data_IF_940183801409
#
_entry.id   IF_940183801409
#
_cell.length_a   1.000
_cell.length_b   1.000
_cell.length_c   1.000
_cell.angle_alpha   90.00
_cell.angle_beta   90.00
_cell.angle_gamma   90.00
#
_symmetry.space_group_name_H-M   'P 1'
#
loop_
_entity.id
_entity.type
_entity.pdbx_description
1 polymer ?
#
# COMPACT_ATOMS: atom_id res chain seq x y z
N UNK A 1 -56.39 7.88 -27.40
CA UNK A 1 -54.98 8.76 -27.04
C UNK A 1 -53.67 7.74 -27.05
N UNK A 2 -53.19 7.69 -27.67
CA UNK A 2 -51.61 7.13 -27.24
C UNK A 2 -51.13 7.64 -26.50
N UNK A 3 -50.79 6.68 -25.39
CA UNK A 3 -50.76 7.70 -23.89
C UNK A 3 -48.83 7.11 -24.56
N UNK A 4 -48.19 8.42 -24.11
CA UNK A 4 -46.44 8.62 -24.59
C UNK A 4 -46.04 8.25 -22.73
N UNK A 5 -45.17 7.04 -22.95
CA UNK A 5 -44.43 6.86 -21.48
C UNK A 5 -43.32 7.47 -21.48
N UNK A 6 -42.89 8.11 -20.43
CA UNK A 6 -41.13 8.93 -20.92
C UNK A 6 -40.65 7.87 -19.69
N UNK A 7 -39.38 7.74 -19.95
CA UNK A 7 -38.41 7.35 -18.90
C UNK A 7 -38.76 7.12 -17.65
N UNK A 8 -39.32 8.63 -17.01
CA UNK A 8 -39.06 8.95 -15.44
C UNK A 8 -40.79 8.26 -15.16
N UNK A 9 -41.67 7.79 -16.34
CA UNK A 9 -42.88 7.06 -15.57
C UNK A 9 -43.05 5.57 -15.51
N UNK A 10 -41.50 5.20 -16.25
CA UNK A 10 -40.75 3.56 -15.89
C UNK A 10 -40.14 3.45 -14.85
N UNK A 11 -39.54 4.45 -14.50
CA UNK A 11 -38.34 4.25 -13.65
C UNK A 11 -38.60 3.26 -12.16
N UNK A 12 -40.37 3.37 -11.57
CA UNK A 12 -40.43 2.80 -10.59
C UNK A 12 -40.56 1.40 -10.68
N UNK A 13 -40.53 1.29 -12.17
CA UNK A 13 -40.82 -0.11 -12.52
C UNK A 13 -39.53 -0.97 -12.64
N UNK A 14 -38.59 -0.23 -13.57
CA UNK A 14 -37.53 -0.58 -13.77
C UNK A 14 -36.41 -1.19 -12.19
N UNK A 15 -36.91 -1.62 -11.19
CA UNK A 15 -36.29 -2.10 -9.85
C UNK A 15 -36.05 -3.56 -10.07
N UNK A 16 -34.96 -3.84 -9.62
CA UNK A 16 -34.13 -5.48 -9.90
C UNK A 16 -35.25 -6.48 -9.64
N UNK A 17 -36.19 -6.31 -8.27
CA UNK A 17 -37.07 -7.31 -8.57
C UNK A 17 -38.78 -7.33 -9.15
N UNK A 18 -38.67 -6.48 -10.11
CA UNK A 18 -39.38 -6.41 -10.84
C UNK A 18 -38.99 -6.45 -12.48
N UNK A 19 -37.83 -6.88 -12.49
CA UNK A 19 -36.92 -6.98 -13.92
C UNK A 19 -37.15 -8.59 -14.16
N UNK A 20 -37.49 -9.74 -15.40
CA UNK A 20 -36.82 -10.79 -15.72
C UNK A 20 -35.80 -10.60 -16.31
N UNK A 21 -34.86 -11.24 -15.54
CA UNK A 21 -33.16 -11.24 -15.52
C UNK A 21 -32.60 -12.79 -16.09
N UNK A 22 -32.41 -12.43 -17.63
CA UNK A 22 -31.86 -13.87 -18.17
C UNK A 22 -30.26 -13.84 -17.64
N UNK A 23 -29.63 -14.25 -16.36
CA UNK A 23 -28.36 -14.09 -15.94
C UNK A 23 -28.67 -13.78 -14.54
N UNK A 24 -27.39 -13.92 -13.82
CA UNK A 24 -27.39 -13.65 -12.72
C UNK A 24 -26.71 -12.14 -12.44
N UNK A 25 -27.43 -11.30 -11.42
CA UNK A 25 -26.79 -10.34 -11.13
C UNK A 25 -25.66 -10.76 -9.81
N UNK A 26 -24.72 -9.79 -9.82
CA UNK A 26 -23.42 -10.00 -9.04
C UNK A 26 -24.06 -8.52 -7.99
N UNK A 27 -24.34 -9.18 -6.51
CA UNK A 27 -24.63 -8.27 -5.91
C UNK A 27 -25.36 -7.17 -6.31
N UNK A 28 -26.88 -7.25 -6.99
CA UNK A 28 -27.66 -6.67 -7.52
C UNK A 28 -27.23 -5.50 -8.84
N UNK A 29 -26.01 -5.86 -8.94
CA UNK A 29 -25.49 -4.91 -10.03
C UNK A 29 -25.42 -6.04 -11.54
N UNK A 30 -25.51 -5.26 -12.86
CA UNK A 30 -25.67 -5.93 -14.21
C UNK A 30 -23.87 -6.15 -14.25
N UNK A 31 -23.52 -7.08 -14.98
CA UNK A 31 -22.09 -7.68 -15.75
C UNK A 31 -22.05 -6.65 -16.15
N UNK A 32 -20.23 -5.97 -16.34
CA UNK A 32 -20.01 -5.37 -17.06
C UNK A 32 -20.31 -6.60 -18.55
N UNK A 33 -20.10 -5.78 -20.21
CA UNK A 33 -20.53 -6.26 -21.04
C UNK A 33 -21.83 -5.76 -21.95
N UNK A 34 -22.46 -6.59 -22.62
CA UNK A 34 -23.25 -5.95 -23.96
C UNK A 34 -24.63 -6.32 -22.55
N UNK A 35 -25.82 -5.46 -22.59
CA UNK A 35 -26.50 -5.80 -21.81
C UNK A 35 -27.98 -5.21 -23.07
N UNK A 36 -28.86 -6.26 -22.92
CA UNK A 36 -29.91 -6.20 -23.98
C UNK A 36 -31.27 -5.98 -22.71
N UNK A 37 -31.87 -4.99 -23.09
CA UNK A 37 -33.22 -4.51 -22.44
C UNK A 37 -34.50 -4.87 -23.57
N UNK A 38 -35.15 -5.51 -23.12
CA UNK A 38 -36.40 -5.28 -23.49
C UNK A 38 -37.65 -5.19 -23.28
N UNK A 39 -38.40 -4.59 -23.51
CA UNK A 39 -39.68 -3.96 -22.74
C UNK A 39 -41.36 -4.41 -23.57
N UNK A 40 -42.07 -5.45 -23.32
CA UNK A 40 -43.33 -5.42 -24.03
C UNK A 40 -44.16 -4.76 -22.92
N UNK A 41 -45.55 -4.31 -23.76
CA UNK A 41 -46.33 -4.01 -22.69
C UNK A 41 -47.84 -5.36 -23.07
N UNK A 42 -48.02 -5.49 -21.78
CA UNK A 42 -48.98 -6.78 -21.77
C UNK A 42 -49.85 -6.25 -20.23
N UNK A 43 -51.14 -6.73 -20.83
CA UNK A 43 -52.87 -6.41 -19.61
C UNK A 43 -52.57 -7.02 -18.50
N UNK A 44 -52.60 -6.27 -17.63
CA UNK A 44 -52.66 -6.54 -16.37
C UNK A 44 -53.03 -7.86 -15.93
N UNK A 45 -54.75 -8.06 -16.20
CA UNK A 45 -55.74 -8.85 -15.83
C UNK A 45 -55.53 -10.28 -16.84
N UNK A 46 -55.89 -10.24 -18.15
CA UNK A 46 -55.53 -10.87 -19.07
C UNK A 46 -54.54 -11.61 -19.62
N UNK A 47 -53.28 -10.99 -19.12
CA UNK A 47 -52.17 -11.06 -19.55
C UNK A 47 -51.76 -11.13 -20.83
N UNK A 48 -52.91 -10.24 -22.07
CA UNK A 48 -52.48 -10.65 -23.05
C UNK A 48 -51.97 -9.42 -23.55
N UNK A 49 -50.93 -9.74 -24.72
CA UNK A 49 -49.94 -9.07 -25.21
C UNK A 49 -50.29 -7.45 -26.06
N UNK A 50 -50.04 -6.20 -25.33
CA UNK A 50 -50.77 -5.16 -26.56
C UNK A 50 -49.29 -4.39 -27.27
N UNK A 51 -48.23 -5.03 -26.97
CA UNK A 51 -47.11 -4.61 -28.15
C UNK A 51 -45.96 -5.53 -28.20
N UNK A 52 -45.51 -5.23 -29.57
CA UNK A 52 -43.97 -6.22 -29.91
C UNK A 52 -43.33 -5.76 -29.12
N UNK A 53 -42.31 -6.47 -28.74
CA UNK A 53 -40.91 -5.86 -28.07
C UNK A 53 -39.98 -5.14 -28.45
N UNK A 54 -39.87 -4.17 -27.63
CA UNK A 54 -39.02 -2.89 -27.81
C UNK A 54 -37.58 -3.81 -27.51
N UNK A 55 -35.96 -3.31 -27.95
CA UNK A 55 -35.26 -3.78 -27.49
C UNK A 55 -34.54 -2.95 -27.73
N UNK A 56 -33.49 -2.20 -26.58
CA UNK A 56 -32.27 -1.40 -26.75
C UNK A 56 -31.41 -2.39 -26.16
N UNK A 57 -29.70 -1.87 -26.43
CA UNK A 57 -28.70 -2.68 -26.60
C UNK A 57 -27.58 -1.63 -25.48
N UNK A 58 -27.02 -1.83 -24.43
CA UNK A 58 -26.37 -1.16 -24.45
C UNK A 58 -24.71 -1.61 -23.80
N UNK A 59 -23.70 -1.65 -23.56
CA UNK A 59 -22.23 -1.99 -23.38
C UNK A 59 -21.85 -0.86 -21.59
N UNK A 60 -22.27 -2.24 -20.57
CA UNK A 60 -22.37 -1.44 -19.40
C UNK A 60 -20.64 -1.98 -19.14
N UNK A 61 -19.75 -0.82 -18.66
CA UNK A 61 -18.39 -0.90 -17.99
C UNK A 61 -18.12 -0.49 -17.04
N UNK A 62 -18.29 -1.68 -16.12
CA UNK A 62 -18.05 -1.47 -14.82
C UNK A 62 -16.54 -1.17 -14.23
N UNK A 63 -16.37 0.07 -13.97
CA UNK A 63 -14.74 0.64 -13.57
C UNK A 63 -14.45 0.18 -11.58
N UNK A 64 -13.31 0.09 -12.00
CA UNK A 64 -12.21 -0.52 -10.21
C UNK A 64 -12.76 0.90 -9.48
N UNK A 65 -13.03 0.58 -8.23
CA UNK A 65 -12.77 1.28 -7.23
C UNK A 65 -11.37 1.98 -6.79
N UNK A 66 -11.49 3.03 -6.53
CA UNK A 66 -10.02 3.88 -5.90
C UNK A 66 -8.86 2.50 -5.33
N UNK A 67 -7.46 2.73 -5.62
CA UNK A 67 -6.85 1.82 -4.72
C UNK A 67 -6.00 2.77 -3.89
N UNK A 68 -5.99 2.63 -1.97
CA UNK A 68 -5.07 3.09 -1.18
C UNK A 68 -3.87 2.95 -1.70
N UNK A 69 -3.42 3.92 -0.82
CA UNK A 69 -1.82 4.36 -0.74
C UNK A 69 -1.24 4.73 -0.09
N UNK A 70 -1.69 6.02 0.81
CA UNK A 70 -1.04 6.66 2.28
C UNK A 70 -1.99 6.87 2.58
N UNK A 71 -1.95 7.20 4.22
CA UNK A 71 -1.17 5.13 5.17
C UNK A 71 -1.44 4.48 4.22
N UNK A 72 -0.64 3.52 4.05
CA UNK A 72 -0.19 2.15 4.06
C UNK A 72 -1.02 1.50 5.07
N UNK A 73 -1.39 0.03 4.70
CA UNK A 73 -2.57 -0.85 5.77
C UNK A 73 -0.93 -1.23 6.59
N UNK A 74 -1.84 -1.35 7.65
CA UNK A 74 -1.12 -1.06 9.42
C UNK A 74 0.21 -0.54 9.68
N UNK A 75 0.23 0.92 9.01
CA UNK A 75 1.20 1.70 8.92
C UNK A 75 0.99 2.15 10.69
N UNK A 76 2.06 2.38 10.83
CA UNK A 76 2.70 3.42 12.19
C UNK A 76 3.50 5.10 12.17
N UNK A 77 1.94 5.90 12.31
CA UNK A 77 2.14 7.19 12.10
C UNK A 77 2.18 8.03 13.01
N UNK A 78 3.71 8.50 13.15
CA UNK A 78 3.89 9.67 14.14
C UNK A 78 3.18 10.66 14.14
N UNK A 79 2.59 11.33 15.67
CA UNK A 79 2.00 12.69 15.78
C UNK A 79 3.05 13.52 16.10
N UNK A 80 2.12 14.89 15.02
CA UNK A 80 3.32 15.51 15.11
C UNK A 80 2.31 16.84 15.60
N UNK A 81 2.85 17.79 16.03
CA UNK A 81 2.38 19.15 15.94
C UNK A 81 3.19 20.38 15.75
N UNK A 82 2.53 21.10 14.29
CA UNK A 82 0.86 20.81 14.27
C UNK A 82 0.47 19.31 13.42
N UNK A 83 -0.71 18.62 13.48
CA UNK A 83 -0.71 17.34 13.19
C UNK A 83 -0.70 17.75 11.46
N UNK A 84 -0.13 16.81 11.27
CA UNK A 84 -0.15 16.81 9.44
C UNK A 84 -0.14 15.01 9.24
N UNK A 85 -1.27 14.85 8.31
CA UNK A 85 -1.24 13.52 7.64
C UNK A 85 -1.28 13.83 6.65
N UNK A 86 -0.74 13.19 5.30
CA UNK A 86 -1.32 13.05 3.66
C UNK A 86 -1.90 11.46 3.58
N UNK A 87 -3.24 11.46 3.12
CA UNK A 87 -3.72 10.59 2.53
C UNK A 87 -3.58 10.65 1.14
N UNK A 88 -3.77 9.43 0.63
CA UNK A 88 -3.53 9.12 -0.81
C UNK A 88 -4.13 8.21 -1.29
N UNK A 89 -4.58 8.36 -2.66
CA UNK A 89 -5.24 6.75 -3.45
C UNK A 89 -5.24 7.00 -4.86
N UNK A 90 -5.07 5.87 -5.99
CA UNK A 90 -5.03 6.24 -7.51
C UNK A 90 -6.06 5.70 -8.23
N UNK A 91 -6.78 6.54 -8.66
CA UNK A 91 -7.98 5.89 -9.46
C UNK A 91 -7.52 4.45 -10.26
N UNK A 92 -9.13 3.77 -10.29
CA UNK A 92 -8.23 2.60 -11.37
C UNK A 92 -9.33 2.59 -12.55
N UNK A 93 -10.13 3.75 -12.86
CA UNK A 93 -10.83 4.18 -13.68
C UNK A 93 -9.89 5.53 -14.88
N UNK A 94 -10.18 5.72 -15.61
CA UNK A 94 -9.58 6.68 -16.71
C UNK A 94 -11.33 7.12 -17.52
N UNK A 95 -10.97 8.60 -17.45
CA UNK A 95 -11.82 9.51 -18.69
C UNK A 95 -13.33 9.47 -17.64
N UNK A 96 -13.67 9.70 -16.72
CA UNK A 96 -14.94 9.67 -16.11
C UNK A 96 -14.59 11.00 -15.69
N UNK A 97 -15.43 11.96 -16.69
CA UNK A 97 -15.63 13.26 -16.32
C UNK A 97 -16.45 13.58 -14.83
N UNK A 98 -16.45 14.13 -13.74
CA UNK A 98 -17.11 14.27 -12.82
C UNK A 98 -17.27 13.37 -11.63
N UNK A 99 -16.02 12.56 -11.86
CA UNK A 99 -15.69 11.81 -10.57
C UNK A 99 -15.42 12.78 -9.03
N UNK A 100 -16.28 12.52 -8.25
CA UNK A 100 -16.03 12.73 -6.35
C UNK A 100 -15.75 11.68 -5.97
N UNK A 101 -14.33 11.93 -5.20
CA UNK A 101 -14.16 10.90 -4.28
C UNK A 101 -15.10 11.11 -2.51
N UNK A 102 -15.80 10.68 -1.77
CA UNK A 102 -16.40 10.38 -0.62
C UNK A 102 -15.38 9.86 0.27
N UNK A 103 -14.31 10.89 0.97
CA UNK A 103 -13.42 10.00 1.73
C UNK A 103 -13.76 9.80 3.38
N UNK A 104 -13.86 8.91 3.95
CA UNK A 104 -14.08 8.22 5.36
C UNK A 104 -13.26 8.06 6.24
N UNK A 105 -13.02 8.59 7.39
CA UNK A 105 -11.70 8.67 8.95
C UNK A 105 -12.83 7.64 10.05
N UNK A 106 -12.45 6.77 10.65
CA UNK A 106 -12.99 6.03 11.46
C UNK A 106 -12.08 6.17 12.72
N UNK A 107 -12.14 6.48 13.84
CA UNK A 107 -11.37 5.79 14.75
C UNK A 107 -12.19 4.04 15.28
N UNK A 108 -10.67 3.04 15.26
CA UNK A 108 -11.12 1.98 15.55
C UNK A 108 -11.43 1.54 17.12
N UNK A 109 -12.30 0.76 17.90
CA UNK A 109 -12.65 0.10 19.09
C UNK A 109 -11.29 -0.44 19.28
N UNK A 110 -10.78 -0.54 20.42
CA UNK A 110 -9.83 -0.88 20.88
C UNK A 110 -10.80 -2.35 21.83
N UNK A 111 -10.93 -3.57 21.00
CA UNK A 111 -11.60 -4.62 21.33
C UNK A 111 -11.24 -5.78 20.89
N UNK A 112 -10.00 -5.47 20.53
CA UNK A 112 -9.04 -6.95 19.47
C UNK A 112 -9.78 -7.44 18.19
N UNK A 113 -11.04 -6.86 17.23
CA UNK A 113 -11.35 -6.47 16.44
C UNK A 113 -10.64 -6.64 14.86
N UNK A 114 -10.49 -7.87 13.98
CA UNK A 114 -10.00 -7.22 12.67
C UNK A 114 -10.19 -5.75 12.19
N UNK A 115 -9.43 -4.87 11.61
CA UNK A 115 -9.87 -3.36 11.23
C UNK A 115 -10.63 -3.27 10.49
N UNK A 116 -10.78 -4.13 9.64
CA UNK A 116 -12.27 -4.25 8.61
C UNK A 116 -13.51 -4.16 9.40
N UNK A 117 -13.41 -5.49 10.05
CA UNK A 117 -14.68 -5.57 10.69
C UNK A 117 -15.16 -4.27 11.96
N UNK A 118 -13.87 -4.00 12.46
CA UNK A 118 -14.21 -2.63 13.34
C UNK A 118 -14.65 -1.51 12.40
N UNK A 119 -14.38 -1.18 11.61
CA UNK A 119 -14.69 -0.28 10.95
C UNK A 119 -16.56 0.11 10.61
N UNK A 120 -16.91 -0.90 10.74
CA UNK A 120 -18.01 -0.95 10.33
C UNK A 120 -19.22 -0.31 11.57
N UNK A 121 -18.32 -0.43 12.98
CA UNK A 121 -18.73 0.35 14.53
C UNK A 121 -17.92 1.25 14.81
N UNK A 122 -17.08 1.62 14.08
CA UNK A 122 -16.26 2.65 14.27
C UNK A 122 -16.57 3.85 14.45
N UNK A 123 -16.16 4.72 15.60
CA UNK A 123 -16.14 6.17 15.45
C UNK A 123 -15.92 7.18 14.35
N UNK A 124 -17.02 7.66 13.62
CA UNK A 124 -16.37 8.25 12.12
C UNK A 124 -15.82 9.51 12.62
N UNK A 125 -14.90 10.26 12.54
CA UNK A 125 -14.10 11.42 12.88
C UNK A 125 -14.27 12.27 12.06
N UNK A 126 -14.24 11.65 10.34
CA UNK A 126 -13.99 12.74 9.59
C UNK A 126 -14.83 12.30 8.12
N UNK A 127 -15.67 12.91 7.58
CA UNK A 127 -15.80 12.83 6.00
C UNK A 127 -16.11 13.59 5.48
N UNK A 128 -15.62 13.74 3.97
CA UNK A 128 -15.18 14.99 2.77
C UNK A 128 -15.49 14.83 1.50
N UNK A 129 -15.93 15.37 0.93
CA UNK A 129 -15.96 15.59 -0.87
C UNK A 129 -15.03 15.97 -1.24
N UNK A 130 -14.25 15.12 -2.70
CA UNK A 130 -13.27 15.87 -3.00
C UNK A 130 -12.85 15.38 -4.69
N UNK A 131 -12.80 15.99 -5.40
CA UNK A 131 -11.76 15.53 -6.75
C UNK A 131 -10.47 15.19 -7.49
N UNK A 132 -10.07 15.22 -6.02
CA UNK A 132 -8.47 15.21 -5.73
C UNK A 132 -8.24 13.93 -5.16
N UNK A 133 -7.34 13.31 -5.97
CA UNK A 133 -6.44 12.18 -5.20
C UNK A 133 -5.44 12.13 -3.58
N UNK A 134 -5.55 13.08 -3.50
CA UNK A 134 -4.66 13.54 -1.92
C UNK A 134 -5.69 14.48 -0.83
N UNK A 135 -5.35 14.00 0.12
CA UNK A 135 -6.14 14.73 1.37
C UNK A 135 -5.04 15.13 2.11
N UNK A 136 -5.13 16.22 2.16
CA UNK A 136 -3.70 16.34 3.35
C UNK A 136 -4.60 17.32 4.86
N UNK A 137 -4.79 16.21 5.82
CA UNK A 137 -5.55 15.97 7.24
C UNK A 137 -4.53 17.10 7.76
N UNK A 138 -5.03 18.31 8.35
CA UNK A 138 -4.07 19.18 9.58
C UNK A 138 -4.39 19.46 10.76
N UNK A 139 -4.44 20.48 11.48
CA UNK A 139 -4.67 21.11 12.78
C UNK A 139 -6.49 21.57 12.63
N UNK A 140 -6.88 21.42 10.93
CA UNK A 140 -7.92 22.37 10.51
C UNK A 140 -8.78 21.60 11.03
N UNK A 141 -8.33 20.02 10.84
CA UNK A 141 -9.35 18.77 10.38
C UNK A 141 -9.81 18.29 11.97
N UNK A 142 -10.69 17.74 12.41
CA UNK A 142 -10.84 17.32 13.95
C UNK A 142 -9.71 16.75 14.72
N UNK A 143 -9.56 16.85 16.21
CA UNK A 143 -8.49 15.83 16.65
C UNK A 143 -8.11 15.04 16.62
N UNK A 144 -7.14 14.14 15.79
CA UNK A 144 -6.67 12.52 16.35
C UNK A 144 -6.01 12.77 17.74
N UNK A 145 -6.63 12.31 18.38
CA UNK A 145 -5.99 11.13 19.61
C UNK A 145 -4.59 10.29 18.95
N UNK A 146 -3.89 10.49 20.12
CA UNK A 146 -2.19 9.83 19.97
C UNK A 146 -2.61 8.32 20.46
N UNK A 147 -1.57 7.13 20.53
CA UNK A 147 -2.20 5.74 20.88
C UNK A 147 -3.29 5.31 20.30
N UNK A 148 -4.00 6.15 19.14
CA UNK A 148 -4.99 5.42 18.90
C UNK A 148 -5.07 4.67 17.56
N UNK A 149 -5.61 3.87 17.25
CA UNK A 149 -6.03 3.16 15.81
C UNK A 149 -7.18 3.93 15.04
N UNK A 150 -6.63 4.62 14.14
CA UNK A 150 -7.70 4.92 12.71
C UNK A 150 -7.64 3.79 11.48
N UNK A 151 -8.73 4.01 10.48
CA UNK A 151 -9.21 3.32 9.71
C UNK A 151 -9.76 4.29 8.65
N UNK A 152 -9.47 4.35 7.59
CA UNK A 152 -9.97 5.08 6.31
C UNK A 152 -10.63 3.88 5.16
N UNK A 153 -11.25 4.68 4.25
CA UNK A 153 -11.42 3.76 3.16
C UNK A 153 -12.32 5.63 2.35
N UNK A 154 -12.28 5.43 0.79
CA UNK A 154 -12.50 6.08 0.13
C UNK A 154 -13.35 5.49 -1.47
N UNK A 155 -14.69 6.31 -1.34
CA UNK A 155 -15.69 5.62 -2.38
C UNK A 155 -15.63 6.77 -3.32
N UNK A 156 -15.16 5.94 -4.98
CA UNK A 156 -15.85 7.11 -6.15
C UNK A 156 -17.04 6.86 -6.43
N UNK A 157 -17.42 8.35 -6.72
CA UNK A 157 -19.06 8.48 -6.74
C UNK A 157 -18.79 9.43 -8.42
N UNK A 158 -19.24 8.51 -9.55
CA UNK A 158 -19.63 9.27 -10.73
C UNK A 158 -20.51 9.71 -10.70
N UNK A 159 -20.79 11.29 -11.50
CA UNK A 159 -22.35 11.59 -11.78
C UNK A 159 -22.25 12.56 -12.63
N UNK A 160 -23.88 12.53 -13.53
CA UNK A 160 -23.98 12.89 -14.64
C UNK A 160 -25.10 14.05 -14.02
N UNK A 161 -24.81 15.28 -14.14
CA UNK A 161 -25.14 16.46 -13.99
C UNK A 161 -25.51 16.21 -11.98
N UNK A 162 -26.50 15.68 -11.60
CA UNK A 162 -27.12 15.62 -9.94
C UNK A 162 -27.53 14.28 -10.05
N UNK A 163 -27.60 13.25 -11.09
CA UNK A 163 -27.48 11.38 -11.15
C UNK A 163 -26.74 11.18 -10.79
N UNK A 164 -26.49 10.01 -9.87
CA UNK A 164 -25.63 9.54 -9.44
C UNK A 164 -25.19 8.09 -10.33
N UNK A 165 -24.34 8.00 -11.33
CA UNK A 165 -24.21 6.55 -11.89
C UNK A 165 -23.64 5.73 -11.53
N UNK A 166 -24.46 4.34 -11.28
CA UNK A 166 -23.69 3.17 -10.80
C UNK A 166 -23.01 2.77 -11.74
N UNK A 167 -21.36 3.28 -12.14
CA UNK A 167 -20.24 3.05 -12.79
C UNK A 167 -19.61 1.90 -12.16
N UNK A 168 -19.42 2.11 -10.96
CA UNK A 168 -18.25 1.23 -9.89
C UNK A 168 -18.50 0.18 -9.26
N UNK A 169 -17.76 -1.11 -9.59
CA UNK A 169 -17.68 -2.33 -8.44
C UNK A 169 -17.62 -1.70 -7.28
N UNK A 170 -18.23 -2.99 -6.44
CA UNK A 170 -18.37 -2.89 -5.02
C UNK A 170 -18.79 -1.07 -4.57
N UNK A 171 -19.59 -1.07 -5.58
CA UNK A 171 -20.31 0.94 -5.11
C UNK A 171 -19.42 1.59 -5.16
N UNK A 172 -18.42 1.45 -5.65
CA UNK A 172 -17.08 2.11 -5.40
C UNK A 172 -16.40 2.41 -4.70
N UNK A 173 -16.27 1.64 -3.58
CA UNK A 173 -15.84 1.73 -2.46
C UNK A 173 -14.40 0.56 -2.80
N UNK A 174 -13.11 1.48 -2.02
CA UNK A 174 -11.98 1.08 -2.19
C UNK A 174 -12.01 -0.18 -0.68
N UNK A 175 -10.68 -0.91 -0.57
CA UNK A 175 -10.68 -1.26 0.37
C UNK A 175 -9.91 -0.29 1.83
N UNK A 176 -10.32 -1.01 3.13
CA UNK A 176 -10.28 -0.32 3.89
C UNK A 176 -8.87 -0.33 4.44
N UNK A 177 -8.13 0.88 5.00
CA UNK A 177 -6.67 0.72 5.35
C UNK A 177 -7.20 1.41 6.88
N UNK A 178 -6.15 0.89 7.50
CA UNK A 178 -6.05 1.58 8.70
C UNK A 178 -4.34 1.84 9.23
N UNK A 179 -4.05 2.65 9.93
CA UNK A 179 -3.01 3.14 10.86
C UNK A 179 -2.66 2.92 12.18
N UNK A 180 -2.05 3.01 13.21
CA UNK A 180 -1.98 3.80 14.29
C UNK A 180 -1.26 4.97 14.78
N UNK A 181 -1.95 6.25 15.13
CA UNK A 181 -0.99 7.11 15.47
C UNK A 181 -0.71 7.03 16.68
N UNK A 182 1.00 6.98 16.49
CA UNK A 182 1.65 6.82 17.83
C UNK A 182 2.20 8.36 18.52
N UNK A 183 2.06 8.78 19.71
CA UNK A 183 2.75 9.83 20.36
C UNK A 183 3.84 10.16 20.09
N UNK A 184 4.59 8.92 20.52
CA UNK A 184 6.16 8.76 19.57
C UNK A 184 6.52 8.81 18.32
N UNK A 185 7.74 8.93 17.91
CA UNK A 185 8.43 8.53 16.51
C UNK A 185 8.76 7.15 16.84
N UNK A 186 7.80 6.33 15.96
CA UNK A 186 8.18 4.85 15.99
C UNK A 186 9.56 4.41 15.62
N UNK A 187 10.00 3.37 15.60
CA UNK A 187 11.19 3.20 15.50
C UNK A 187 10.92 2.28 13.98
N UNK A 188 12.06 1.85 12.71
CA UNK A 188 12.16 1.52 12.18
C UNK A 188 11.73 0.00 12.52
N UNK A 189 11.01 -0.33 11.35
CA UNK A 189 10.85 -2.22 11.20
C UNK A 189 11.67 -2.94 10.11
N UNK A 190 11.33 -4.00 10.17
CA UNK A 190 12.22 -4.95 9.00
C UNK A 190 13.12 -4.17 8.77
N UNK A 191 13.81 -4.63 9.86
CA UNK A 191 15.51 -4.23 10.16
C UNK A 191 16.37 -5.00 8.89
N UNK A 192 17.12 -5.29 7.70
CA UNK A 192 17.58 -5.97 7.50
C UNK A 192 19.19 -5.40 7.05
N UNK A 193 20.29 -6.02 6.71
CA UNK A 193 21.64 -5.81 6.76
C UNK A 193 22.22 -7.52 6.21
N UNK A 194 22.96 -6.71 4.75
CA UNK A 194 23.34 -7.38 3.79
C UNK A 194 24.82 -7.17 3.94
N UNK A 195 25.66 -8.47 4.40
CA UNK A 195 27.01 -7.79 4.40
C UNK A 195 27.50 -8.77 3.16
N UNK A 196 28.60 -7.68 3.10
CA UNK A 196 29.42 -7.73 1.80
C UNK A 196 30.89 -7.83 2.09
N UNK A 197 32.10 -8.07 1.12
CA UNK A 197 33.17 -7.91 1.81
C UNK A 197 33.71 -6.42 1.83
N UNK A 198 34.01 -5.99 2.97
CA UNK A 198 34.08 -4.19 3.20
C UNK A 198 33.15 -3.88 3.50
N UNK A 199 31.94 -3.94 3.53
CA UNK A 199 30.75 -3.29 3.54
C UNK A 199 29.08 -4.19 3.64
N UNK A 200 28.54 -3.32 4.21
CA UNK A 200 27.47 -3.67 4.48
C UNK A 200 26.18 -2.93 3.79
N UNK A 201 25.31 -3.61 3.06
CA UNK A 201 24.10 -3.01 2.62
C UNK A 201 22.45 -2.71 3.75
N UNK A 202 22.42 -1.59 4.50
CA UNK A 202 21.13 -1.83 5.41
C UNK A 202 20.14 -1.55 4.48
N UNK A 203 18.76 -1.81 5.20
CA UNK A 203 17.82 -1.82 4.42
C UNK A 203 16.64 -1.93 5.62
N UNK A 204 15.31 -0.87 5.82
CA UNK A 204 14.36 -0.83 6.50
C UNK A 204 13.15 -0.57 6.08
N UNK A 205 11.70 -0.55 6.62
CA UNK A 205 10.71 -0.24 6.35
C UNK A 205 10.62 1.04 6.50
N UNK A 206 10.18 2.00 5.61
CA UNK A 206 10.10 3.42 5.95
C UNK A 206 8.52 3.50 7.17
N UNK A 207 9.54 4.39 8.25
CA UNK A 207 8.25 5.62 8.95
C UNK A 207 7.45 6.52 8.58
N UNK A 208 6.06 6.91 8.37
CA UNK A 208 5.49 8.04 8.22
C UNK A 208 5.65 8.67 8.97
N UNK A 209 6.16 10.21 8.67
CA UNK A 209 6.23 11.09 9.39
C UNK A 209 7.76 11.28 10.01
N UNK A 210 8.89 10.51 9.88
CA UNK A 210 10.11 10.53 9.77
C UNK A 210 10.47 11.79 8.49
N UNK A 211 11.47 12.55 9.63
CA UNK A 211 11.85 13.21 8.40
C UNK A 211 13.42 12.86 7.99
N UNK A 212 13.62 11.50 8.28
CA UNK A 212 14.92 11.14 8.38
C UNK A 212 15.41 10.10 9.26
N UNK A 213 16.55 8.76 8.64
CA UNK A 213 16.97 8.27 9.98
C UNK A 213 18.29 8.59 10.42
N UNK A 214 18.64 7.84 11.17
CA UNK A 214 20.38 7.70 11.69
C UNK A 214 20.84 6.42 11.78
N UNK A 215 21.59 5.87 11.09
CA UNK A 215 21.74 4.54 11.49
C UNK A 215 23.50 5.02 11.87
N UNK A 216 23.32 3.70 13.39
CA UNK A 216 24.20 3.76 13.99
C UNK A 216 25.01 2.52 14.13
N UNK A 217 26.39 2.38 14.30
CA UNK A 217 27.28 1.57 13.72
C UNK A 217 28.39 1.44 14.90
N UNK A 218 28.83 0.05 15.10
CA UNK A 218 30.08 0.30 16.10
C UNK A 218 30.78 -1.08 16.08
N UNK A 219 31.98 -1.11 16.04
CA UNK A 219 32.51 -2.96 16.33
C UNK A 219 31.96 -3.84 17.38
N UNK A 220 31.71 -4.85 17.84
CA UNK A 220 30.97 -5.43 18.95
C UNK A 220 32.18 -6.06 19.08
N UNK A 221 32.90 -6.12 20.71
CA UNK A 221 33.70 -5.95 20.96
C UNK A 221 33.45 -6.54 22.99
N UNK A 222 34.62 -7.22 23.16
CA UNK A 222 33.62 -7.73 24.59
C UNK A 222 33.95 -6.49 25.68
N UNK A 223 34.41 -5.13 25.42
CA UNK A 223 34.27 -4.01 26.58
C UNK A 223 33.54 -3.05 26.36
N UNK A 224 32.82 -3.25 25.17
CA UNK A 224 31.97 -1.82 24.61
C UNK A 224 33.02 -0.92 24.33
N UNK A 225 33.95 -0.48 24.05
CA UNK A 225 34.97 0.32 24.26
C UNK A 225 34.95 1.58 23.03
N UNK A 226 33.97 0.97 21.78
CA UNK A 226 33.96 1.62 20.60
C UNK A 226 32.90 2.62 20.89
N UNK A 227 32.34 3.74 20.22
CA UNK A 227 31.67 5.12 20.22
C UNK A 227 30.52 4.14 19.13
N UNK A 228 29.23 4.86 19.36
CA UNK A 228 28.53 4.51 17.62
C UNK A 228 29.32 5.35 16.81
N UNK A 229 29.41 5.01 15.89
CA UNK A 229 28.97 5.84 14.58
C UNK A 229 27.98 6.17 14.18
N UNK A 230 27.67 7.33 13.92
CA UNK A 230 25.94 7.74 12.95
C UNK A 230 26.23 8.62 12.19
N UNK A 231 25.36 7.85 11.33
CA UNK A 231 25.55 8.46 10.14
C UNK A 231 24.12 8.65 9.65
N UNK A 232 23.62 10.07 8.91
CA UNK A 232 22.35 10.35 8.97
C UNK A 232 21.72 9.71 7.29
N UNK A 233 20.73 9.37 6.96
CA UNK A 233 19.90 8.99 5.82
C UNK A 233 18.46 9.14 5.67
N UNK A 234 18.05 9.51 4.60
CA UNK A 234 17.00 10.55 3.99
C UNK A 234 16.31 9.37 3.17
N UNK A 235 17.12 8.24 3.00
CA UNK A 235 16.45 6.83 2.67
C UNK A 235 15.92 5.81 3.40
N UNK A 236 15.36 4.69 3.00
CA UNK A 236 15.24 3.61 4.05
C UNK A 236 16.58 2.70 3.15
N UNK A 237 17.25 3.04 3.18
CA UNK A 237 18.63 2.10 2.67
C UNK A 237 19.79 3.06 2.90
N UNK A 238 20.72 2.35 3.22
CA UNK A 238 22.32 2.99 3.39
C UNK A 238 23.40 1.71 2.81
N UNK A 239 24.45 2.18 3.02
CA UNK A 239 25.63 1.53 2.53
C UNK A 239 26.65 2.09 3.66
N UNK A 240 27.35 1.34 4.55
CA UNK A 240 28.55 1.60 5.00
C UNK A 240 29.76 0.91 4.37
N UNK A 241 30.71 1.13 3.88
CA UNK A 241 32.00 0.57 3.45
C UNK A 241 33.08 0.71 4.29
N UNK A 242 34.02 0.54 3.85
CA UNK A 242 35.81 0.35 4.34
C UNK A 242 35.34 0.24 6.13
N UNK A 243 34.51 -0.98 5.94
CA UNK A 243 34.08 -2.14 7.44
C UNK A 243 35.41 -3.16 7.34
N UNK A 244 35.73 -3.99 8.60
CA UNK A 244 36.93 -4.32 8.49
C UNK A 244 36.32 -5.73 8.61
N UNK A 245 37.13 -6.91 7.41
CA UNK A 245 36.42 -8.19 6.88
C UNK A 245 36.48 -9.06 8.59
N UNK A 246 35.64 -10.00 8.21
CA UNK A 246 34.92 -11.09 9.16
C UNK A 246 34.64 -10.54 10.97
N UNK A 247 34.81 -8.87 10.90
CA UNK A 247 34.31 -8.61 12.10
C UNK A 247 33.04 -8.58 12.28
N UNK A 248 32.36 -8.66 13.43
CA UNK A 248 30.94 -8.38 13.59
C UNK A 248 30.84 -7.11 14.51
N UNK A 249 29.69 -6.52 13.87
CA UNK A 249 29.16 -4.92 14.05
C UNK A 249 27.99 -5.06 14.96
N UNK A 250 27.79 -4.36 15.66
CA UNK A 250 26.71 -4.07 16.05
C UNK A 250 26.31 -2.88 15.76
N UNK A 251 24.50 -2.65 15.22
CA UNK A 251 24.45 -1.83 14.56
C UNK A 251 22.36 -1.57 15.06
N UNK A 252 21.82 -0.29 14.85
CA UNK A 252 20.67 0.40 15.18
C UNK A 252 20.06 1.17 14.23
N UNK A 253 18.86 1.54 13.56
CA UNK A 253 18.77 2.20 13.20
C UNK A 253 17.18 3.38 14.16
N UNK A 254 18.03 4.74 13.84
CA UNK A 254 16.82 5.51 14.86
C UNK A 254 16.01 6.21 13.66
N UNK A 255 14.91 6.52 14.32
CA UNK A 255 14.12 7.67 13.57
C UNK A 255 14.39 9.00 13.87
N UNK A 256 14.07 10.01 12.94
CA UNK A 256 13.97 11.56 13.54
C UNK A 256 12.66 11.84 12.56
N UNK A 257 11.43 12.31 13.46
CA UNK A 257 10.94 13.14 13.48
C UNK A 257 10.64 14.26 13.51
N UNK A 258 9.97 14.86 14.36
CA UNK A 258 10.45 16.38 14.99
C UNK A 258 11.16 16.45 16.30
N UNK A 259 12.22 16.96 16.03
CA UNK A 259 13.22 16.89 17.02
C UNK A 259 14.65 16.14 16.95
N UNK A 260 15.49 16.46 17.59
CA UNK A 260 17.19 16.58 17.25
C UNK A 260 17.63 15.23 17.57
N UNK A 261 16.78 15.07 18.55
CA UNK A 261 17.19 13.38 18.74
C UNK A 261 16.77 12.07 18.33
N UNK A 262 17.68 10.80 17.37
CA UNK A 262 16.88 9.86 17.02
C UNK A 262 15.79 8.95 17.90
N UNK A 263 15.20 8.15 17.55
CA UNK A 263 14.49 7.20 18.59
C UNK A 263 14.89 6.03 17.91
N UNK A 264 15.88 5.10 18.91
CA UNK A 264 16.53 3.71 17.89
C UNK A 264 15.57 2.68 18.45
N UNK A 265 15.67 2.33 17.66
CA UNK A 265 15.39 0.12 17.48
C UNK A 265 16.46 -0.63 18.41
N UNK A 266 15.52 -1.65 18.48
CA UNK A 266 16.89 -2.51 19.35
C UNK A 266 17.68 -2.76 18.68
N UNK A 267 19.38 -2.99 19.02
CA UNK A 267 20.38 -3.29 18.50
C UNK A 267 20.41 -4.37 17.92
N UNK A 268 20.72 -4.64 16.58
CA UNK A 268 20.94 -5.90 15.99
C UNK A 268 22.68 -6.50 15.55
N UNK A 269 22.73 -7.67 14.97
CA UNK A 269 24.48 -7.65 14.85
C UNK A 269 24.18 -8.27 13.22
N UNK A 270 25.47 -7.52 12.68
CA UNK A 270 25.93 -8.25 11.51
C UNK A 270 27.81 -8.29 11.54
N UNK A 271 27.71 -9.69 10.71
CA UNK A 271 29.51 -10.08 10.64
C UNK A 271 29.66 -10.10 9.22
N UNK A 272 30.75 -9.63 9.06
CA UNK A 272 31.26 -9.50 7.68
C UNK A 272 31.74 -10.45 7.31
N UNK A 273 31.77 -11.11 6.02
CA UNK A 273 32.56 -12.61 5.61
C UNK A 273 34.00 -11.89 5.51
N UNK A 274 34.71 -12.92 5.85
CA UNK A 274 36.67 -12.41 5.78
C UNK A 274 37.12 -12.24 4.72
N UNK A 275 36.55 -13.04 3.19
CA UNK A 275 36.82 -13.62 2.22
C UNK A 275 36.05 -13.22 1.28
N UNK A 276 36.02 -12.49 -0.30
CA UNK A 276 35.20 -12.32 -1.12
C UNK A 276 34.35 -14.20 -1.79
N UNK A 277 35.31 -15.28 -0.99
CA UNK A 277 34.97 -16.31 -1.43
C UNK A 277 33.63 -17.01 -0.60
N UNK A 278 34.00 -16.52 1.09
CA UNK A 278 32.76 -16.50 1.50
C UNK A 278 31.71 -15.92 1.31
N UNK A 279 31.42 -15.09 0.27
CA UNK A 279 30.27 -14.66 -0.06
C UNK A 279 29.81 -15.42 -1.43
N UNK A 280 30.78 -16.57 -2.14
CA UNK A 280 29.87 -17.35 -3.12
C UNK A 280 29.41 -17.73 -2.99
N UNK A 281 29.60 -19.05 -1.48
CA UNK A 281 29.38 -19.65 -0.85
C UNK A 281 27.85 -19.77 -0.48
N UNK A 282 27.50 -18.72 -0.13
CA UNK A 282 26.39 -18.10 0.29
C UNK A 282 25.17 -17.80 -0.34
N UNK A 283 26.00 -17.78 -1.61
CA UNK A 283 25.03 -17.68 -2.99
C UNK A 283 24.45 -19.33 -3.55
N UNK A 284 25.31 -19.98 -2.86
CA UNK A 284 24.81 -21.46 -3.63
C UNK A 284 25.67 -21.86 -4.31
N UNK A 285 26.30 -20.92 -5.28
CA UNK A 285 27.57 -21.65 -6.33
C UNK A 285 29.03 -21.97 -5.75
N UNK A 286 29.18 -22.81 -6.24
CA UNK A 286 29.99 -23.36 -5.75
C UNK A 286 31.29 -22.98 -6.32
N UNK A 287 32.37 -22.34 -6.18
CA UNK A 287 33.00 -21.52 -7.35
C UNK A 287 33.48 -22.50 -8.14
N UNK A 288 33.72 -22.48 -9.60
CA UNK A 288 33.95 -23.43 -10.56
C UNK A 288 35.31 -24.13 -9.93
N UNK A 289 35.22 -25.50 -9.73
CA UNK A 289 36.81 -25.95 -9.50
C UNK A 289 37.91 -26.02 -10.55
N UNK A 290 39.04 -24.86 -10.49
CA UNK A 290 39.73 -24.95 -11.33
C UNK A 290 40.32 -26.33 -11.05
N UNK A 291 39.92 -27.24 -12.19
CA UNK A 291 40.98 -28.16 -12.39
C UNK A 291 42.38 -27.56 -12.97
N UNK A 292 42.85 -27.18 -12.04
CA UNK A 292 44.06 -27.17 -12.25
C UNK A 292 45.06 -28.23 -12.22
N UNK A 293 44.86 -28.89 -13.45
CA UNK A 293 46.01 -30.77 -13.70
C UNK A 293 47.08 -29.56 -13.70
N UNK A 294 48.08 -29.76 -12.60
CA UNK A 294 49.22 -29.13 -12.62
C UNK A 294 50.04 -29.48 -14.15
N UNK A 295 49.99 -28.49 -15.37
CA UNK A 295 50.87 -28.12 -16.19
C UNK A 295 52.19 -28.21 -15.65
N UNK A 296 53.17 -28.95 -15.88
CA UNK A 296 54.44 -29.28 -15.59
C UNK A 296 54.75 -28.13 -16.13
N UNK A 297 54.72 -27.78 -16.84
CA UNK A 297 55.61 -26.26 -17.49
C UNK A 297 55.32 -25.16 -16.56
N UNK A 298 54.13 -25.38 -15.71
CA UNK A 298 54.18 -24.13 -14.66
C UNK A 298 54.98 -24.50 -13.04
N UNK A 299 56.11 -23.68 -13.16
CA UNK A 299 56.74 -23.39 -12.11
C UNK A 299 56.45 -22.24 -10.90
N UNK A 300 54.72 -22.35 -10.71
CA UNK A 300 54.20 -21.04 -9.59
C UNK A 300 54.91 -21.10 -8.30
N UNK A 301 56.13 -20.36 -8.04
CA UNK A 301 56.04 -19.94 -6.83
C UNK A 301 55.39 -18.98 -6.11
N UNK A 302 55.56 -19.09 -4.34
CA UNK A 302 54.54 -19.01 -3.61
C UNK A 302 54.72 -16.97 -3.20
N UNK A 303 53.88 -16.43 -4.00
CA UNK A 303 53.99 -14.87 -4.56
C UNK A 303 53.55 -14.38 -5.72
N UNK A 304 53.22 -15.64 -6.77
CA UNK A 304 53.14 -15.09 -8.10
C UNK A 304 51.78 -14.78 -7.99
N UNK A 305 51.38 -13.65 -9.15
CA UNK A 305 50.28 -13.54 -9.79
C UNK A 305 49.81 -13.99 -10.56
N UNK A 306 48.58 -14.70 -10.79
CA UNK A 306 47.88 -15.70 -11.77
C UNK A 306 46.69 -14.71 -12.03
N UNK A 307 46.89 -14.53 -13.45
CA UNK A 307 45.33 -13.99 -14.00
C UNK A 307 44.44 -14.54 -14.60
N UNK A 308 43.16 -14.83 -14.15
CA UNK A 308 42.38 -15.95 -15.13
C UNK A 308 42.01 -15.22 -15.81
N UNK A 309 42.01 -14.88 -17.03
CA UNK A 309 40.97 -14.76 -18.19
C UNK A 309 39.75 -15.13 -17.96
N UNK A 310 38.38 -14.90 -17.90
CA UNK A 310 37.37 -15.14 -17.96
C UNK A 310 36.83 -14.66 -19.63
#
# INVERSE_FOLDING_TARGET
VPTRLTATDLMPYLRPENLLINGRLRNGQFPTGFTEISVQVVDYYSKHVLSSWHTARAYLDSKQPPMLNLPQRDEQVAYRDPLFIRFQWYPRHQGLAGTEYEFVLKELPDNGAAPQAAFAYGNEIYRTRTRHTTLNYTHLEPILLPNRRYAWQVQAIARDGVDEIGMFEHGGFSEIYWFTLNENCPVPTGLKADPRYAKVDFSWNRVVGATGYMLACRPKTSKDIYEWSEVQSYSERMTLAQLKPGWTYEWRVGTLCTGDKPIYSAIQEVTLPKTNLDLLRDCGKEPPRANLSPDPALDIQVGDTVTIGG
#
